data_IF_356668537551
#
_entry.id   IF_356668537551
#
_cell.length_a   1.000
_cell.length_b   1.000
_cell.length_c   1.000
_cell.angle_alpha   90.00
_cell.angle_beta   90.00
_cell.angle_gamma   90.00
#
_symmetry.space_group_name_H-M   'P 1'
#
loop_
_entity.id
_entity.type
_entity.pdbx_description
1 polymer ?
#
# COMPACT_ATOMS: atom_id res chain seq x y z
N UNK A 1 -5.32 -0.22 26.01
CA UNK A 1 -6.41 -0.80 24.65
C UNK A 1 -6.13 -2.07 24.67
N UNK A 2 -5.13 -2.76 23.38
CA UNK A 2 -4.04 -3.57 23.49
C UNK A 2 -2.92 -2.90 24.23
N UNK A 3 -1.95 -4.20 24.78
CA UNK A 3 -0.13 -3.59 25.38
C UNK A 3 0.71 -4.09 24.90
N UNK A 4 1.67 -3.69 24.72
CA UNK A 4 3.03 -4.11 24.43
C UNK A 4 3.56 -4.32 22.96
N UNK A 5 5.07 -4.33 22.22
CA UNK A 5 5.40 -4.30 21.52
C UNK A 5 5.59 -5.64 20.81
N UNK A 6 5.40 -5.72 19.50
CA UNK A 6 5.65 -6.93 18.21
C UNK A 6 6.79 -7.01 18.39
N UNK A 7 7.70 -6.51 18.38
CA UNK A 7 9.14 -7.31 18.19
C UNK A 7 10.26 -6.96 19.24
N UNK A 8 11.22 -7.60 19.19
CA UNK A 8 12.14 -7.09 20.43
C UNK A 8 12.98 -6.00 20.13
N UNK A 9 13.27 -5.60 19.18
CA UNK A 9 13.68 -4.60 18.64
C UNK A 9 12.76 -3.32 18.23
N UNK A 10 11.75 -2.61 18.44
CA UNK A 10 10.62 -1.64 17.90
C UNK A 10 10.94 -0.69 17.12
N UNK A 11 12.54 -0.03 17.42
CA UNK A 11 12.55 1.04 16.39
C UNK A 11 13.56 0.23 15.62
N UNK A 12 14.17 -0.72 15.14
CA UNK A 12 14.50 -1.14 13.97
C UNK A 12 14.12 -1.70 12.98
N UNK A 13 13.73 -1.69 11.63
CA UNK A 13 13.87 -2.52 10.44
C UNK A 13 14.20 -3.58 10.46
N UNK A 14 13.92 -4.85 10.00
CA UNK A 14 14.19 -6.18 9.85
C UNK A 14 13.23 -6.94 10.40
N UNK A 15 13.39 -8.77 10.61
CA UNK A 15 12.90 -9.34 10.45
C UNK A 15 12.11 -9.89 11.87
N UNK A 16 12.25 -9.09 12.79
CA UNK A 16 11.66 -9.34 14.03
C UNK A 16 10.50 -9.62 14.41
N UNK A 17 9.41 -9.24 13.38
CA UNK A 17 7.83 -9.11 13.40
C UNK A 17 7.56 -10.74 13.03
N UNK A 18 8.36 -11.44 12.03
CA UNK A 18 8.40 -12.73 11.35
C UNK A 18 8.41 -13.90 11.96
N UNK A 19 9.79 -13.06 12.06
CA UNK A 19 10.74 -14.21 13.77
C UNK A 19 9.84 -14.41 15.15
N UNK A 20 8.60 -13.26 15.77
CA UNK A 20 8.50 -13.57 16.51
C UNK A 20 7.09 -14.46 15.80
N UNK A 21 6.18 -14.17 14.87
CA UNK A 21 5.14 -14.91 14.22
C UNK A 21 5.16 -16.17 14.13
N UNK A 22 6.35 -16.57 13.84
CA UNK A 22 6.92 -18.36 13.70
C UNK A 22 7.20 -18.84 14.07
N UNK A 23 8.05 -18.37 14.82
CA UNK A 23 9.14 -19.17 15.77
C UNK A 23 8.89 -19.13 17.16
N UNK A 24 7.37 -19.03 17.61
CA UNK A 24 6.39 -18.93 18.93
C UNK A 24 5.21 -19.11 18.18
N UNK A 25 4.66 -20.10 19.35
CA UNK A 25 3.13 -20.40 19.73
C UNK A 25 2.91 -19.00 20.36
N UNK A 26 1.15 -19.18 20.49
CA UNK A 26 0.84 -18.41 21.11
C UNK A 26 0.04 -18.89 21.83
N UNK A 27 -0.87 -17.51 23.14
CA UNK A 27 -2.27 -18.47 23.65
C UNK A 27 -2.81 -16.71 24.01
N UNK A 28 -3.98 -16.67 23.95
CA UNK A 28 -5.15 -15.79 24.19
C UNK A 28 -4.47 -15.13 25.93
N UNK A 29 -4.41 -14.24 26.00
CA UNK A 29 -4.79 -13.46 27.57
C UNK A 29 -5.52 -12.09 27.21
N UNK A 30 -5.95 -11.87 27.89
CA UNK A 30 -6.28 -10.12 28.43
C UNK A 30 -5.33 -9.28 28.53
N UNK A 31 -5.02 -8.00 27.90
CA UNK A 31 -4.28 -6.71 28.20
C UNK A 31 -4.37 -6.12 29.75
N UNK A 32 -3.61 -5.19 30.74
CA UNK A 32 -4.17 -4.39 31.32
C UNK A 32 -5.57 -3.52 31.49
N UNK A 33 -5.59 -3.46 30.36
CA UNK A 33 -6.90 -2.66 30.02
C UNK A 33 -8.15 -3.76 29.39
N UNK A 34 -8.19 -4.97 29.69
CA UNK A 34 -9.25 -6.06 29.94
C UNK A 34 -9.14 -6.44 28.17
N UNK A 35 -8.51 -5.73 26.58
CA UNK A 35 -8.73 -6.39 25.49
C UNK A 35 -8.08 -7.63 25.00
N UNK A 36 -8.67 -8.05 24.25
CA UNK A 36 -7.60 -9.26 23.85
C UNK A 36 -6.58 -9.60 23.19
N UNK A 37 -5.72 -10.04 23.04
CA UNK A 37 -4.56 -10.30 22.69
C UNK A 37 -3.61 -11.50 22.75
N UNK A 38 -2.87 -12.08 22.30
CA UNK A 38 -1.82 -12.86 22.20
C UNK A 38 -0.71 -12.81 22.79
N UNK A 39 0.02 -13.85 23.77
CA UNK A 39 1.48 -13.48 23.98
C UNK A 39 2.18 -15.21 23.75
N UNK A 40 3.50 -14.92 23.50
CA UNK A 40 4.18 -15.83 22.91
C UNK A 40 4.32 -16.71 24.16
N UNK A 41 3.85 -18.51 23.75
CA UNK A 41 4.16 -19.09 25.24
C UNK A 41 5.93 -19.58 25.15
N UNK A 42 5.95 -19.42 26.10
CA UNK A 42 7.81 -19.88 26.26
C UNK A 42 9.04 -19.10 25.63
N UNK A 43 8.51 -17.63 26.04
CA UNK A 43 9.48 -16.77 25.08
C UNK A 43 10.74 -16.48 25.88
N UNK A 44 11.91 -16.78 24.79
CA UNK A 44 12.89 -16.61 25.21
C UNK A 44 13.88 -15.58 25.65
N UNK A 45 14.59 -14.75 26.54
CA UNK A 45 14.77 -13.48 27.00
C UNK A 45 15.36 -12.58 26.22
N UNK A 46 16.00 -13.19 25.69
CA UNK A 46 16.70 -12.36 24.10
C UNK A 46 15.66 -11.80 23.21
N UNK A 47 13.99 -12.39 22.97
CA UNK A 47 13.25 -12.00 22.60
C UNK A 47 11.74 -11.24 23.59
N UNK A 48 12.39 -11.12 24.00
CA UNK A 48 11.57 -10.19 25.07
C UNK A 48 12.34 -8.52 24.76
N UNK A 49 10.76 -7.51 24.86
CA UNK A 49 11.25 -6.14 24.27
C UNK A 49 11.44 -5.37 25.18
N UNK A 50 12.59 -4.17 24.88
CA UNK A 50 12.27 -3.10 25.90
C UNK A 50 11.49 -2.47 26.18
N UNK A 51 10.81 -2.22 27.53
CA UNK A 51 10.20 -1.11 27.95
C UNK A 51 9.86 -0.06 27.50
N UNK A 52 8.75 0.56 27.11
CA UNK A 52 8.95 2.18 26.32
C UNK A 52 9.31 2.78 26.81
N UNK A 53 9.50 3.25 28.45
CA UNK A 53 9.69 3.84 29.11
C UNK A 53 11.17 3.30 29.87
N UNK A 54 11.41 3.01 29.97
CA UNK A 54 12.32 2.10 30.70
C UNK A 54 13.57 1.01 30.04
N UNK A 55 14.08 1.66 29.48
CA UNK A 55 15.16 0.25 28.65
C UNK A 55 15.90 -0.94 29.54
N UNK A 56 16.14 -0.58 30.93
CA UNK A 56 16.41 -1.62 31.35
C UNK A 56 15.31 -2.80 32.03
N UNK A 57 14.47 -2.49 31.73
CA UNK A 57 12.73 -3.36 32.08
C UNK A 57 12.67 -4.14 30.69
N UNK A 58 12.74 -5.74 30.59
CA UNK A 58 12.39 -6.20 29.66
C UNK A 58 10.73 -6.62 29.62
N UNK A 59 10.28 -6.33 28.63
CA UNK A 59 8.59 -7.37 28.65
C UNK A 59 7.89 -7.86 27.50
N UNK A 60 7.20 -8.73 27.54
CA UNK A 60 6.91 -9.71 26.90
C UNK A 60 6.44 -8.93 25.21
N UNK A 61 6.71 -9.60 24.07
CA UNK A 61 5.94 -9.14 23.06
C UNK A 61 4.22 -9.71 22.99
N UNK A 62 3.84 -8.75 21.82
CA UNK A 62 2.69 -9.14 21.86
C UNK A 62 2.13 -9.63 20.25
N UNK A 63 1.02 -10.23 19.95
CA UNK A 63 0.61 -10.03 18.54
C UNK A 63 -1.30 -9.80 18.76
N UNK A 64 -1.66 -9.50 17.83
CA UNK A 64 -3.35 -8.98 17.63
C UNK A 64 -3.84 -10.55 17.00
N UNK A 65 -5.05 -10.97 17.02
CA UNK A 65 -5.42 -11.24 16.32
C UNK A 65 -5.63 -11.73 14.69
N UNK A 66 -5.41 -10.04 14.38
CA UNK A 66 -5.22 -9.87 12.80
C UNK A 66 -3.94 -10.12 12.46
N UNK A 67 -2.63 -10.33 13.37
CA UNK A 67 -1.52 -10.80 13.26
C UNK A 67 -1.48 -12.19 12.84
N UNK A 68 -2.07 -12.99 13.62
CA UNK A 68 -2.10 -14.47 13.65
C UNK A 68 -2.97 -15.08 12.72
N UNK A 69 -3.95 -13.96 11.72
CA UNK A 69 -4.54 -14.49 10.68
C UNK A 69 -3.41 -14.52 9.54
N UNK A 70 -2.70 -13.81 9.64
CA UNK A 70 -1.25 -13.78 8.86
C UNK A 70 -0.67 -15.64 8.51
N UNK A 71 -0.13 -16.11 9.91
CA UNK A 71 -0.07 -17.33 10.23
C UNK A 71 -0.93 -18.52 10.09
N UNK A 72 -2.43 -18.52 10.41
CA UNK A 72 -3.34 -19.33 10.48
C UNK A 72 -4.54 -19.27 8.71
N UNK A 73 -4.26 -18.28 8.15
CA UNK A 73 -5.17 -18.28 6.93
C UNK A 73 -4.24 -19.19 5.73
N UNK A 74 -4.48 -20.06 4.55
CA UNK A 74 -3.92 -20.34 4.15
C UNK A 74 -3.02 -19.97 2.63
N UNK A 75 -3.71 -18.65 2.37
CA UNK A 75 -3.09 -17.78 1.67
C UNK A 75 -2.17 -16.75 2.18
N UNK A 76 -2.45 -16.03 3.20
CA UNK A 76 -1.73 -15.34 3.75
C UNK A 76 -0.16 -16.23 4.73
N UNK A 77 -0.53 -16.95 5.10
CA UNK A 77 0.52 -17.86 5.74
C UNK A 77 1.72 -18.14 4.49
N UNK A 78 1.52 -18.45 2.83
CA UNK A 78 2.26 -18.66 2.21
C UNK A 78 2.68 -17.45 1.99
N UNK A 79 2.27 -16.39 2.02
CA UNK A 79 3.29 -15.25 1.75
C UNK A 79 3.98 -14.60 3.03
N UNK A 80 3.24 -14.94 4.20
CA UNK A 80 4.25 -14.56 4.99
C UNK A 80 5.77 -15.50 5.22
N UNK A 81 4.88 -16.47 5.32
CA UNK A 81 6.74 -17.45 5.27
C UNK A 81 7.29 -16.86 3.92
N UNK A 82 6.95 -16.97 3.15
CA UNK A 82 8.01 -16.66 1.66
C UNK A 82 8.47 -14.85 2.26
N UNK A 83 7.73 -14.54 2.56
CA UNK A 83 8.55 -12.98 2.97
C UNK A 83 9.81 -13.40 4.53
N UNK A 84 9.25 -14.23 5.20
CA UNK A 84 9.92 -14.77 6.19
C UNK A 84 11.61 -15.30 5.55
N UNK A 85 11.11 -16.08 4.69
CA UNK A 85 12.31 -17.00 4.05
C UNK A 85 13.48 -15.71 3.28
N UNK A 86 12.38 -14.73 2.75
CA UNK A 86 12.83 -13.46 1.56
C UNK A 86 13.09 -12.10 2.21
N UNK A 87 14.17 -12.17 2.83
CA UNK A 87 13.96 -10.57 3.48
C UNK A 87 14.00 -9.35 2.70
N UNK A 88 15.03 -9.63 1.00
CA UNK A 88 15.13 -8.66 0.55
C UNK A 88 13.64 -8.44 -0.69
N UNK A 89 12.91 -9.52 -0.50
CA UNK A 89 11.62 -9.45 -1.48
C UNK A 89 10.67 -8.61 -0.81
N UNK A 90 10.24 -8.88 0.72
CA UNK A 90 9.87 -8.38 1.88
C UNK A 90 9.94 -7.02 1.86
N UNK A 91 10.95 -6.49 1.99
CA UNK A 91 11.48 -4.92 1.77
C UNK A 91 11.26 -3.97 0.73
N UNK A 92 11.45 -4.92 -0.67
CA UNK A 92 10.97 -4.24 -1.61
C UNK A 92 9.09 -3.94 -1.78
N UNK A 93 8.66 -5.18 -1.56
CA UNK A 93 6.98 -5.11 -1.61
C UNK A 93 6.68 -4.85 -0.75
N UNK A 94 7.25 -4.22 0.94
CA UNK A 94 6.94 -3.25 1.85
C UNK A 94 6.80 -2.05 0.99
N UNK A 95 7.60 -1.33 0.50
CA UNK A 95 8.53 -0.39 0.03
C UNK A 95 7.46 0.09 -1.16
N UNK A 96 6.93 -0.89 -2.13
CA UNK A 96 6.28 -0.50 -3.12
C UNK A 96 4.64 -0.44 -2.57
N UNK A 97 4.46 -0.89 -1.36
CA UNK A 97 3.25 -1.20 -0.70
C UNK A 97 2.62 0.12 -0.18
N UNK A 98 3.46 0.41 0.68
CA UNK A 98 3.72 1.93 1.37
C UNK A 98 3.49 3.28 0.65
N UNK A 99 4.62 3.04 -0.36
CA UNK A 99 4.71 4.24 -1.56
C UNK A 99 2.67 4.16 -1.97
N UNK A 100 2.47 2.97 -2.48
CA UNK A 100 0.92 3.21 -3.02
C UNK A 100 0.18 3.56 -2.08
N UNK A 101 0.07 2.83 -1.03
CA UNK A 101 -0.53 3.42 -0.21
C UNK A 101 -0.78 5.16 0.26
N UNK A 102 -0.12 5.44 0.37
CA UNK A 102 0.32 7.05 0.48
C UNK A 102 0.13 7.90 -0.43
N UNK A 103 0.16 7.46 -2.02
CA UNK A 103 -0.02 7.69 -3.22
C UNK A 103 -1.21 7.86 -4.10
N UNK A 104 -2.13 6.53 -3.56
CA UNK A 104 -3.06 6.02 -4.63
C UNK A 104 -4.22 6.45 -5.33
N UNK A 105 -4.37 8.14 -3.97
CA UNK A 105 -5.42 9.09 -4.77
C UNK A 105 -4.87 10.12 -4.98
N UNK A 106 -3.81 10.59 -5.23
CA UNK A 106 -3.07 11.28 -6.02
C UNK A 106 -3.43 11.64 -7.19
N UNK A 107 -3.73 10.44 -7.93
CA UNK A 107 -4.24 10.85 -9.34
C UNK A 107 -3.11 10.19 -10.33
N UNK A 108 -2.73 11.10 -11.81
CA UNK A 108 -1.57 11.18 -12.27
C UNK A 108 -0.52 11.43 -11.45
N UNK A 109 0.46 10.52 -12.25
CA UNK A 109 1.62 11.44 -11.52
C UNK A 109 2.09 12.70 -11.97
N UNK A 110 1.23 13.55 -12.85
CA UNK A 110 1.73 14.77 -13.56
C UNK A 110 1.60 15.74 -11.96
N UNK A 111 0.86 15.17 -11.13
CA UNK A 111 0.44 16.12 -10.28
C UNK A 111 1.34 15.74 -8.98
N UNK A 112 2.27 14.65 -9.23
CA UNK A 112 3.47 14.61 -8.21
C UNK A 112 4.47 15.56 -8.19
N UNK A 113 4.82 15.97 -6.87
CA UNK A 113 6.19 17.32 -6.92
C UNK A 113 7.09 17.21 -6.10
N UNK A 114 8.19 17.31 -5.91
CA UNK A 114 9.44 17.11 -5.30
C UNK A 114 10.86 16.45 -5.94
N UNK A 115 11.72 16.15 -5.31
CA UNK A 115 13.02 15.86 -5.71
C UNK A 115 13.25 14.09 -5.85
N UNK A 116 12.23 13.63 -4.91
CA UNK A 116 12.11 12.03 -4.76
C UNK A 116 10.73 11.57 -5.23
N UNK A 117 10.22 12.34 -6.56
CA UNK A 117 9.58 11.43 -7.29
C UNK A 117 10.06 10.51 -8.06
N UNK A 118 9.71 9.38 -7.78
CA UNK A 118 10.60 7.97 -8.65
C UNK A 118 10.19 8.35 -10.11
N UNK A 119 11.30 7.62 -10.89
CA UNK A 119 10.91 7.94 -12.32
C UNK A 119 10.29 6.85 -12.96
N UNK A 120 10.08 5.78 -12.36
CA UNK A 120 8.91 4.49 -12.90
C UNK A 120 7.50 4.82 -12.72
N UNK A 121 6.99 4.43 -13.91
CA UNK A 121 5.33 4.98 -13.79
C UNK A 121 5.06 3.50 -13.25
N UNK A 122 3.94 3.66 -12.08
CA UNK A 122 3.32 2.63 -11.38
C UNK A 122 2.22 2.20 -12.43
N UNK A 123 1.56 0.60 -12.42
CA UNK A 123 0.02 0.88 -13.04
C UNK A 123 -0.85 1.28 -12.73
N UNK A 124 -0.77 1.50 -11.20
CA UNK A 124 -2.23 1.70 -10.46
C UNK A 124 -2.55 3.58 -9.98
N UNK A 125 -1.48 4.30 -11.10
CA UNK A 125 -1.45 5.61 -11.39
C UNK A 125 -2.46 6.07 -12.65
N UNK A 126 -2.47 4.74 -13.19
CA UNK A 126 -3.18 5.33 -14.71
C UNK A 126 -1.99 6.05 -15.70
N UNK A 127 -1.05 5.58 -15.99
CA UNK A 127 -0.04 6.02 -16.80
C UNK A 127 -0.52 6.10 -17.88
N UNK A 128 -0.31 6.90 -18.42
CA UNK A 128 -0.90 7.86 -20.19
C UNK A 128 0.80 7.75 -20.82
N UNK A 129 0.64 7.13 -22.18
CA UNK A 129 1.85 7.52 -22.79
C UNK A 129 2.55 9.31 -23.54
N UNK A 130 3.50 9.42 -23.33
CA UNK A 130 4.18 10.35 -23.01
C UNK A 130 3.84 10.83 -24.95
N UNK A 131 3.71 12.46 -24.74
CA UNK A 131 3.30 13.00 -26.33
C UNK A 131 4.56 12.82 -27.51
N UNK A 132 5.02 12.36 -28.17
CA UNK A 132 6.44 11.43 -28.95
C UNK A 132 6.19 12.18 -30.75
N UNK A 133 4.88 12.90 -30.42
CA UNK A 133 4.54 13.79 -31.31
C UNK A 133 4.01 15.02 -31.76
N UNK A 134 4.23 15.90 -32.98
CA UNK A 134 3.71 17.63 -32.70
C UNK A 134 2.76 17.27 -32.77
N UNK A 135 1.90 18.39 -31.48
CA UNK A 135 0.49 18.90 -31.17
C UNK A 135 -0.05 19.58 -32.31
N UNK A 136 -1.49 19.21 -32.48
CA UNK A 136 -2.41 20.25 -33.58
C UNK A 136 -2.24 21.02 -33.31
N UNK A 137 -2.46 22.06 -34.30
CA UNK A 137 -2.54 23.58 -33.98
C UNK A 137 -3.76 24.14 -34.10
N UNK A 138 -3.83 25.65 -34.14
CA UNK A 138 -5.00 26.09 -34.48
C UNK A 138 -6.17 25.92 -35.80
N UNK A 139 -5.48 25.49 -36.41
CA UNK A 139 -5.96 25.86 -37.98
C UNK A 139 -6.30 23.66 -38.07
N UNK A 140 -5.37 22.94 -37.64
CA UNK A 140 -5.91 21.61 -37.34
C UNK A 140 -7.11 21.62 -36.81
N UNK A 141 -7.06 21.81 -35.82
CA UNK A 141 -8.11 22.10 -34.90
C UNK A 141 -9.72 22.65 -35.53
N UNK A 142 -9.72 23.62 -36.75
CA UNK A 142 -10.60 24.11 -37.03
C UNK A 142 -10.84 23.17 -38.41
N UNK A 143 -9.90 22.91 -38.90
CA UNK A 143 -9.85 21.42 -40.00
C UNK A 143 -10.47 20.27 -39.58
N UNK A 144 -10.31 19.65 -38.24
CA UNK A 144 -11.10 18.97 -37.56
C UNK A 144 -12.50 18.76 -37.23
N UNK A 145 -12.97 19.78 -36.83
CA UNK A 145 -14.02 20.14 -36.32
C UNK A 145 -15.13 20.08 -37.48
N UNK A 146 -14.79 20.64 -38.64
CA UNK A 146 -15.13 20.64 -39.93
C UNK A 146 -15.42 19.41 -40.41
N UNK A 147 -14.44 18.54 -40.46
CA UNK A 147 -14.34 17.35 -40.88
C UNK A 147 -15.59 16.20 -39.58
N UNK A 148 -15.21 16.49 -38.13
CA UNK A 148 -16.40 15.64 -37.19
C UNK A 148 -17.81 16.29 -37.73
N UNK A 149 -18.07 17.17 -37.96
CA UNK A 149 -19.55 17.61 -38.37
C UNK A 149 -19.73 17.20 -39.75
N UNK A 150 -19.01 16.77 -40.80
CA UNK A 150 -19.11 16.34 -42.10
C UNK A 150 -19.70 15.03 -41.81
N UNK A 151 -19.52 14.57 -41.10
CA UNK A 151 -18.88 12.55 -40.88
C UNK A 151 -20.27 12.11 -40.85
N UNK A 152 -21.22 12.74 -40.48
CA UNK A 152 -22.49 11.69 -41.04
C UNK A 152 -23.04 11.35 -39.08
N UNK A 153 -22.02 11.70 -38.32
CA UNK A 153 -22.86 11.88 -37.04
C UNK A 153 -23.41 12.71 -36.28
N UNK A 154 -24.89 12.15 -35.70
CA UNK A 154 -25.71 13.47 -35.21
C UNK A 154 -24.64 14.26 -33.71
N UNK A 155 -25.53 15.07 -33.62
CA UNK A 155 -25.01 16.17 -32.62
C UNK A 155 -25.60 14.99 -31.15
N UNK A 156 -26.16 14.03 -30.95
CA UNK A 156 -26.77 12.96 -29.81
C UNK A 156 -25.71 12.40 -29.60
N UNK A 157 -25.01 11.70 -30.77
CA UNK A 157 -23.60 10.48 -30.60
C UNK A 157 -22.52 11.33 -30.30
N UNK A 158 -22.13 12.11 -30.99
CA UNK A 158 -21.10 13.57 -30.98
C UNK A 158 -20.80 13.08 -29.17
N UNK A 159 -22.06 14.38 -28.39
CA UNK A 159 -22.28 14.81 -26.98
C UNK A 159 -21.97 13.55 -25.96
N UNK A 160 -22.72 12.48 -26.82
CA UNK A 160 -22.88 11.24 -25.54
C UNK A 160 -21.35 10.66 -25.69
N UNK A 161 -20.89 10.28 -26.74
CA UNK A 161 -19.88 10.16 -26.64
C UNK A 161 -18.47 10.96 -26.03
N UNK A 162 -18.45 12.17 -26.15
CA UNK A 162 -18.04 13.39 -25.65
C UNK A 162 -17.76 12.67 -23.53
N UNK A 163 -18.97 12.86 -23.17
CA UNK A 163 -19.46 12.77 -22.40
C UNK A 163 -19.52 11.40 -21.44
N UNK A 164 -19.61 10.21 -22.60
CA UNK A 164 -19.49 9.24 -22.06
C UNK A 164 -17.52 8.88 -21.27
N UNK A 165 -16.95 9.73 -22.26
CA UNK A 165 -15.36 9.73 -21.87
C UNK A 165 -14.72 10.60 -21.18
N UNK A 166 -15.66 11.57 -20.88
CA UNK A 166 -15.34 12.62 -19.67
C UNK A 166 -15.89 12.11 -17.75
N UNK A 167 -17.22 11.87 -18.04
CA UNK A 167 -17.97 11.62 -16.62
C UNK A 167 -17.47 10.63 -15.78
N UNK A 168 -16.24 9.69 -16.32
CA UNK A 168 -15.68 8.87 -15.22
C UNK A 168 -14.79 9.29 -14.77
N UNK A 169 -14.13 10.72 -14.72
CA UNK A 169 -13.60 11.21 -13.65
C UNK A 169 -14.54 11.56 -12.40
N UNK A 170 -13.07 11.24 -11.43
CA UNK A 170 -13.86 11.67 -10.08
C UNK A 170 -12.74 12.33 -9.27
N UNK A 171 -13.00 13.17 -8.44
CA UNK A 171 -12.25 14.41 -8.24
C UNK A 171 -11.81 13.66 -6.12
N UNK A 172 -12.71 12.34 -5.97
CA UNK A 172 -11.59 12.06 -4.78
C UNK A 172 -10.73 11.64 -5.08
N UNK A 173 -10.39 10.59 -6.17
CA UNK A 173 -8.91 10.10 -5.76
C UNK A 173 -8.22 10.54 -7.44
N UNK A 174 -8.77 11.48 -8.16
CA UNK A 174 -8.72 12.01 -9.70
C UNK A 174 -8.14 11.33 -10.38
N UNK A 175 -8.80 9.87 -10.53
CA UNK A 175 -8.65 9.07 -11.67
C UNK A 175 -9.81 9.24 -12.54
#
# INVERSE_FOLDING_TARGET
GLEGAWTPNPTQWGMGYFHMLFDYEWELMKSPAGAYQWRPKNVADKDLAPSAHDPSKRVPTMMTTADLALKADPVYQKIARHFYENPNEFADAFARAWFKLTHRDMGPKSRYLGPDVPDEDLIWQDPIPVVDHELIDYQDIVDLKGKILASGLSISELVSTAWASASTFRGSDKR
#
